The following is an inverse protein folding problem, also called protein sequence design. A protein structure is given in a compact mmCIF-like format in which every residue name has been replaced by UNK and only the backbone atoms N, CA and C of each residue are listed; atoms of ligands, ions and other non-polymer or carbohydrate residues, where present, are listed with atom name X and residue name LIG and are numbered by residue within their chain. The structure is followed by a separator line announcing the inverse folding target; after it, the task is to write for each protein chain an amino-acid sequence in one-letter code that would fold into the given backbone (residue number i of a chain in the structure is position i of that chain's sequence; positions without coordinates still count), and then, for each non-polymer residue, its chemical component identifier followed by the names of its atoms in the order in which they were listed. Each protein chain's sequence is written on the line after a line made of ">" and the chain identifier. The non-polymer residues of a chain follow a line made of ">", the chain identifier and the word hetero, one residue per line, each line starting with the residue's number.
data_IF_050132888372
#
_entry.id   IF_050132888372
#
_cell.length_a   1.000
_cell.length_b   1.000
_cell.length_c   1.000
_cell.angle_alpha   90.00
_cell.angle_beta   90.00
_cell.angle_gamma   90.00
#
_symmetry.space_group_name_H-M   'P 1'
#
loop_
_entity.id
_entity.type
_entity.pdbx_description
1 polymer ?
#
# COMPACT_ATOMS: atom_id res chain seq x y z
N UNK A 1 -22.14 -7.86 3.67
CA UNK A 1 -21.70 -6.47 4.06
C UNK A 1 -21.27 -6.29 5.39
N UNK A 2 -20.28 -5.63 5.20
CA UNK A 2 -19.84 -5.29 6.61
C UNK A 2 -20.21 -3.69 7.25
N UNK A 3 -20.89 -4.70 8.12
CA UNK A 3 -21.24 -3.26 9.46
C UNK A 3 -20.59 -2.53 10.04
N UNK A 4 -20.50 -1.18 10.16
CA UNK A 4 -19.52 -0.23 10.63
C UNK A 4 -20.27 1.07 9.86
N UNK A 5 -19.52 2.41 10.51
CA UNK A 5 -19.65 3.51 10.25
C UNK A 5 -19.01 3.73 8.66
N UNK A 6 -18.38 3.57 8.27
CA UNK A 6 -18.28 3.66 6.70
C UNK A 6 -19.59 2.75 5.93
N UNK A 7 -20.97 2.35 6.34
CA UNK A 7 -21.78 2.31 5.29
C UNK A 7 -22.64 4.18 5.84
N UNK A 8 -23.46 3.59 4.26
CA UNK A 8 -24.32 5.44 4.27
C UNK A 8 -25.70 4.68 5.03
N UNK A 9 -26.32 5.78 5.63
CA UNK A 9 -27.56 5.73 6.28
C UNK A 9 -28.83 4.64 5.06
N UNK A 10 -28.42 5.21 4.13
CA UNK A 10 -29.23 4.62 2.83
C UNK A 10 -28.94 2.82 2.80
N UNK A 11 -27.82 2.12 3.07
CA UNK A 11 -27.23 1.25 3.59
C UNK A 11 -27.54 0.46 4.78
N UNK A 12 -27.65 1.22 6.22
CA UNK A 12 -27.96 0.62 7.23
C UNK A 12 -29.93 0.22 7.06
N UNK A 13 -29.92 1.33 6.35
CA UNK A 13 -32.01 1.43 6.45
C UNK A 13 -32.40 0.07 5.95
N UNK A 14 -31.83 -0.43 4.99
CA UNK A 14 -31.97 -2.24 4.73
C UNK A 14 -32.70 -3.25 5.17
N UNK A 15 -31.44 -2.57 6.62
CA UNK A 15 -31.51 -3.40 7.32
C UNK A 15 -31.97 -3.39 8.99
N UNK A 16 -33.20 -3.48 9.34
CA UNK A 16 -34.16 -2.91 10.54
C UNK A 16 -33.59 -2.75 11.85
N UNK A 17 -32.50 -3.88 12.23
CA UNK A 17 -31.65 -4.23 13.61
C UNK A 17 -30.55 -2.92 13.48
N UNK A 18 -29.88 -2.82 12.18
CA UNK A 18 -28.51 -1.84 11.85
C UNK A 18 -29.69 -0.25 12.27
N UNK A 19 -30.56 -0.38 11.48
CA UNK A 19 -31.10 1.14 11.39
C UNK A 19 -31.47 1.44 13.04
N UNK A 20 -31.80 -0.03 14.00
CA UNK A 20 -31.91 0.34 15.55
C UNK A 20 -30.90 1.01 15.98
N UNK A 21 -29.72 0.31 15.29
CA UNK A 21 -28.53 0.75 16.48
C UNK A 21 -28.19 2.24 15.99
N UNK A 22 -28.56 2.73 14.61
CA UNK A 22 -28.53 4.24 14.43
C UNK A 22 -29.40 4.88 15.18
N UNK A 23 -29.94 4.60 15.39
CA UNK A 23 -31.34 4.91 16.01
C UNK A 23 -31.28 5.21 17.95
N UNK A 24 -30.11 4.53 18.22
CA UNK A 24 -30.03 3.99 19.58
C UNK A 24 -28.54 4.83 19.93
N UNK A 25 -27.76 4.52 18.97
CA UNK A 25 -26.81 5.59 19.03
C UNK A 25 -26.77 6.74 18.47
N UNK A 26 -27.16 7.10 17.48
CA UNK A 26 -26.67 8.57 16.99
C UNK A 26 -27.89 9.02 15.71
N UNK A 27 -29.17 9.41 16.58
CA UNK A 27 -30.47 9.66 16.38
C UNK A 27 -30.67 11.01 15.59
N UNK A 28 -29.00 12.02 16.06
CA UNK A 28 -28.61 12.80 14.65
C UNK A 28 -28.81 12.71 13.13
N UNK A 29 -28.11 11.02 12.92
CA UNK A 29 -28.10 11.31 11.60
C UNK A 29 -29.14 10.94 10.39
N UNK A 30 -30.38 10.38 11.14
CA UNK A 30 -32.20 10.52 10.75
C UNK A 30 -32.79 11.77 10.93
N UNK A 31 -32.56 12.50 11.42
CA UNK A 31 -33.09 13.97 11.85
C UNK A 31 -31.92 14.47 10.40
N UNK A 32 -30.74 14.48 10.24
CA UNK A 32 -30.01 15.29 9.15
C UNK A 32 -30.51 14.68 8.13
N UNK A 33 -30.45 13.42 7.77
CA UNK A 33 -31.31 12.90 6.49
C UNK A 33 -32.95 13.20 5.77
N UNK A 34 -33.40 13.66 6.78
CA UNK A 34 -35.10 14.43 6.80
C UNK A 34 -34.81 15.46 6.31
N UNK A 35 -33.66 16.42 6.62
CA UNK A 35 -33.90 17.94 6.74
C UNK A 35 -32.77 18.06 4.79
N UNK A 36 -32.34 17.16 5.02
CA UNK A 36 -31.07 17.11 3.84
C UNK A 36 -30.50 15.75 2.95
N UNK A 37 -31.96 15.84 2.47
CA UNK A 37 -31.89 13.82 1.88
C UNK A 37 -30.45 13.06 1.31
N UNK A 38 -30.03 13.95 0.68
CA UNK A 38 -28.35 13.69 0.10
C UNK A 38 -27.20 13.21 1.38
N UNK A 39 -27.89 14.05 2.70
CA UNK A 39 -26.66 13.18 4.31
C UNK A 39 -27.10 11.73 3.87
N UNK A 40 -28.23 11.20 3.58
CA UNK A 40 -28.55 9.66 3.68
C UNK A 40 -27.30 9.32 2.65
N UNK A 41 -26.69 9.48 1.49
CA UNK A 41 -26.02 8.84 0.80
C UNK A 41 -24.74 8.95 1.19
N UNK A 42 -24.00 9.62 2.32
CA UNK A 42 -22.25 9.60 2.80
C UNK A 42 -22.30 8.78 4.07
N UNK A 43 -21.28 8.43 4.20
CA UNK A 43 -20.62 7.56 5.04
C UNK A 43 -20.93 8.34 6.32
N UNK A 44 -21.26 7.68 7.35
CA UNK A 44 -21.26 7.99 8.97
C UNK A 44 -20.49 8.68 9.62
N UNK A 45 -19.17 8.02 9.31
CA UNK A 45 -17.41 8.83 8.98
C UNK A 45 -17.64 9.79 8.80
N UNK A 46 -17.81 9.89 7.12
CA UNK A 46 -17.77 11.48 6.92
C UNK A 46 -18.73 12.39 6.99
N UNK A 47 -19.30 12.05 7.59
CA UNK A 47 -20.41 12.90 8.27
C UNK A 47 -19.93 13.74 9.31
N UNK A 48 -19.83 12.76 10.06
CA UNK A 48 -18.23 13.23 11.47
C UNK A 48 -17.39 13.99 11.29
N UNK A 49 -16.52 13.87 9.85
CA UNK A 49 -15.79 14.33 9.34
C UNK A 49 -15.96 15.95 9.48
N UNK A 50 -17.38 16.35 8.73
CA UNK A 50 -17.79 17.69 8.27
C UNK A 50 -18.83 18.29 9.35
N UNK A 51 -19.47 17.66 10.48
CA UNK A 51 -19.86 17.87 11.58
C UNK A 51 -19.93 16.90 12.80
N UNK A 52 -18.55 17.40 13.69
CA UNK A 52 -18.27 16.70 14.49
C UNK A 52 -18.92 17.20 15.42
N UNK A 53 -19.59 18.62 15.50
CA UNK A 53 -20.50 19.04 16.92
C UNK A 53 -21.62 18.08 17.07
N UNK A 54 -22.63 18.04 15.49
CA UNK A 54 -23.65 17.08 15.26
C UNK A 54 -23.61 15.26 15.90
N UNK A 55 -21.89 14.40 15.25
CA UNK A 55 -21.82 13.61 15.85
C UNK A 55 -20.64 13.02 16.23
N UNK A 56 -20.80 13.25 17.68
CA UNK A 56 -19.81 12.94 18.97
C UNK A 56 -18.57 11.75 18.82
N UNK A 57 -17.63 12.17 18.72
CA UNK A 57 -16.23 11.21 18.31
C UNK A 57 -17.02 9.70 19.49
N UNK A 58 -17.35 9.60 20.76
CA UNK A 58 -17.54 8.85 21.26
C UNK A 58 -18.79 8.29 20.94
N UNK A 59 -19.74 8.57 20.84
CA UNK A 59 -21.35 7.96 19.73
C UNK A 59 -21.39 7.45 18.57
N UNK A 60 -19.98 7.90 17.41
CA UNK A 60 -19.91 7.41 16.39
C UNK A 60 -19.15 6.04 16.83
N UNK A 61 -18.18 6.14 17.82
CA UNK A 61 -17.47 4.63 18.14
C UNK A 61 -17.77 3.71 18.62
N UNK A 62 -18.78 4.12 19.47
CA UNK A 62 -20.20 3.26 20.14
C UNK A 62 -21.15 2.57 18.86
N UNK A 63 -21.22 3.13 18.47
CA UNK A 63 -22.22 2.83 17.06
C UNK A 63 -21.68 1.94 16.03
N UNK A 64 -20.14 2.08 15.78
CA UNK A 64 -19.32 1.68 14.61
C UNK A 64 -18.99 0.30 15.54
N UNK A 65 -18.73 0.36 16.92
CA UNK A 65 -18.55 -1.13 17.68
C UNK A 65 -20.14 -1.93 17.84
N UNK A 66 -21.14 -1.26 17.93
CA UNK A 66 -22.50 -1.85 18.11
C UNK A 66 -22.65 -2.40 16.44
N UNK A 67 -22.56 -1.81 15.55
CA UNK A 67 -22.94 -2.47 14.27
C UNK A 67 -21.87 -3.42 13.62
N UNK A 68 -20.39 -3.58 14.41
CA UNK A 68 -19.55 -4.76 13.97
C UNK A 68 -20.22 -6.20 14.69
N UNK A 69 -20.08 -5.87 15.52
CA UNK A 69 -20.80 -6.80 16.64
C UNK A 69 -22.15 -7.27 16.02
N UNK A 70 -23.00 -6.66 15.62
CA UNK A 70 -24.64 -7.08 15.13
C UNK A 70 -24.31 -8.03 14.11
N UNK A 71 -23.52 -7.04 12.74
CA UNK A 71 -22.87 -7.89 11.41
C UNK A 71 -21.97 -9.33 11.79
N UNK A 72 -21.53 -9.31 12.93
CA UNK A 72 -20.56 -10.39 12.79
C UNK A 72 -21.37 -11.30 14.00
N UNK A 73 -22.30 -11.67 14.54
CA UNK A 73 -23.36 -12.05 14.87
C UNK A 73 -24.38 -12.59 13.96
N UNK A 74 -24.37 -12.45 12.43
CA UNK A 74 -25.20 -12.71 11.35
C UNK A 74 -24.83 -13.95 10.67
N UNK A 75 -25.15 -14.89 10.43
CA UNK A 75 -24.82 -15.81 9.79
C UNK A 75 -24.67 -15.23 8.25
N UNK A 76 -23.36 -16.18 7.56
CA UNK A 76 -23.32 -15.97 6.45
C UNK A 76 -24.33 -16.06 5.71
N UNK A 77 -24.35 -15.06 4.06
CA UNK A 77 -25.39 -15.74 3.03
C UNK A 77 -25.19 -16.84 2.62
N UNK A 78 -26.05 -17.11 1.73
CA UNK A 78 -25.43 -19.06 0.92
C UNK A 78 -24.25 -18.38 0.00
N UNK A 79 -24.38 -17.13 -0.82
CA UNK A 79 -23.63 -16.98 -1.33
C UNK A 79 -21.87 -16.44 -1.04
N UNK A 80 -22.24 -16.08 -0.07
CA UNK A 80 -20.75 -15.90 1.00
C UNK A 80 -20.29 -16.99 1.63
N UNK A 81 -21.42 -18.31 1.78
CA UNK A 81 -20.62 -19.45 2.15
C UNK A 81 -20.17 -20.03 1.05
N UNK A 82 -21.04 -19.98 -0.06
CA UNK A 82 -20.30 -21.09 -1.23
C UNK A 82 -18.50 -20.04 -1.81
N UNK A 83 -18.11 -18.59 -1.57
CA UNK A 83 -17.27 -17.90 -1.54
C UNK A 83 -15.94 -18.93 -0.45
N UNK A 84 -16.45 -18.32 0.45
CA UNK A 84 -15.68 -19.14 1.41
C UNK A 84 -14.99 -20.63 1.14
N UNK A 85 -15.77 -21.36 0.71
CA UNK A 85 -15.92 -22.64 0.92
C UNK A 85 -15.10 -22.69 -0.49
N UNK A 86 -15.00 -22.42 -1.42
CA UNK A 86 -14.42 -22.26 -2.83
C UNK A 86 -13.08 -21.66 -2.70
N UNK A 87 -12.39 -21.02 -1.24
CA UNK A 87 -11.11 -20.17 -1.21
C UNK A 87 -10.58 -21.30 -0.27
N UNK A 88 -11.32 -22.15 0.83
CA UNK A 88 -11.35 -22.84 1.53
C UNK A 88 -10.77 -24.50 0.62
N UNK A 89 -11.22 -24.88 -0.35
CA UNK A 89 -11.19 -25.77 -1.21
C UNK A 89 -10.04 -25.29 -2.22
N UNK A 90 -9.64 -23.89 -2.72
CA UNK A 90 -8.75 -23.81 -3.06
C UNK A 90 -7.09 -23.71 -2.54
N UNK A 91 -6.73 -23.44 -1.04
CA UNK A 91 -6.39 -23.67 -0.29
C UNK A 91 -6.00 -24.70 0.08
N UNK A 92 -6.72 -25.85 0.22
CA UNK A 92 -6.94 -27.18 0.10
C UNK A 92 -5.56 -27.80 -0.95
N UNK A 93 -6.38 -27.53 -2.00
CA UNK A 93 -5.96 -27.97 -3.44
C UNK A 93 -4.44 -27.56 -3.50
N UNK A 94 -4.09 -26.13 -2.66
CA UNK A 94 -2.65 -25.56 -3.16
C UNK A 94 -1.92 -26.25 -2.44
N UNK A 95 -0.32 -26.49 -3.42
CA UNK A 95 0.46 -27.36 -2.86
C UNK A 95 1.56 -26.52 -3.09
N UNK A 96 2.51 -25.57 -2.88
CA UNK A 96 3.94 -25.48 -3.09
C UNK A 96 4.99 -25.95 -3.10
N UNK A 97 4.91 -26.50 -4.61
CA UNK A 97 6.08 -27.34 -5.18
C UNK A 97 7.33 -26.90 -5.45
N UNK A 98 8.01 -27.92 -4.97
CA UNK A 98 9.77 -27.38 -5.65
C UNK A 98 9.63 -27.84 -6.77
N UNK A 99 10.23 -26.59 -7.54
CA UNK A 99 11.00 -27.04 -9.15
C UNK A 99 12.37 -26.58 -9.37
N UNK A 100 13.16 -27.67 -8.85
CA UNK A 100 14.65 -27.60 -8.69
C UNK A 100 15.35 -27.38 -10.05
N UNK A 101 14.65 -28.07 -11.35
CA UNK A 101 14.98 -27.76 -13.15
C UNK A 101 14.52 -26.23 -12.88
N UNK A 102 14.49 -25.61 -12.20
CA UNK A 102 13.85 -23.97 -12.87
C UNK A 102 14.84 -23.17 -11.71
N UNK A 103 15.40 -24.00 -10.86
CA UNK A 103 16.07 -23.16 -9.61
C UNK A 103 17.12 -22.11 -10.35
N UNK A 104 17.41 -21.47 -10.14
CA UNK A 104 18.55 -20.67 -10.39
C UNK A 104 19.69 -20.26 -9.27
N UNK A 105 20.58 -20.13 -9.44
CA UNK A 105 21.34 -19.16 -8.47
C UNK A 105 22.27 -18.02 -9.10
N UNK A 106 21.59 -16.93 -8.15
CA UNK A 106 21.90 -15.44 -8.63
C UNK A 106 23.26 -15.32 -7.88
N UNK A 107 23.92 -14.39 -8.59
CA UNK A 107 25.33 -13.68 -8.22
C UNK A 107 25.20 -11.80 -8.56
N UNK A 108 24.01 -11.71 -9.15
CA UNK A 108 23.59 -10.09 -9.58
C UNK A 108 21.81 -9.73 -9.40
N UNK A 109 22.08 -8.83 -9.09
CA UNK A 109 20.43 -8.43 -9.11
C UNK A 109 19.88 -8.24 -11.05
N UNK A 110 19.29 -8.28 -11.53
CA UNK A 110 18.10 -8.62 -12.70
C UNK A 110 17.20 -7.49 -13.02
N UNK A 111 17.53 -6.48 -12.70
CA UNK A 111 16.21 -5.38 -12.59
C UNK A 111 14.98 -5.81 -13.87
N UNK A 112 13.89 -5.93 -13.22
CA UNK A 112 12.86 -6.12 -14.34
C UNK A 112 12.65 -7.30 -15.28
N UNK A 113 13.40 -8.38 -14.48
CA UNK A 113 13.84 -9.93 -14.94
C UNK A 113 12.70 -10.81 -14.14
N UNK A 114 12.11 -11.55 -14.39
CA UNK A 114 11.46 -12.63 -13.36
C UNK A 114 12.41 -12.94 -12.81
N UNK A 115 12.64 -13.07 -10.90
CA UNK A 115 13.16 -13.50 -10.31
C UNK A 115 12.21 -14.79 -9.43
N UNK A 116 12.90 -15.63 -9.23
CA UNK A 116 12.74 -17.13 -8.82
C UNK A 116 13.24 -17.57 -7.39
N UNK A 117 13.08 -18.04 -6.57
CA UNK A 117 13.10 -18.13 -5.16
C UNK A 117 14.22 -19.54 -5.54
N UNK A 118 14.69 -20.17 -4.06
CA UNK A 118 15.79 -20.86 -4.03
C UNK A 118 14.91 -22.46 -4.56
N UNK A 119 13.03 -22.40 -4.62
CA UNK A 119 12.80 -23.77 -5.04
C UNK A 119 12.40 -23.72 -6.08
N UNK A 120 12.57 -22.62 -7.33
CA UNK A 120 12.41 -22.27 -8.62
C UNK A 120 11.20 -21.39 -9.01
N UNK A 121 10.40 -21.09 -8.10
CA UNK A 121 9.35 -20.31 -7.77
C UNK A 121 9.56 -19.16 -8.12
N UNK A 122 8.34 -18.11 -8.86
CA UNK A 122 8.04 -16.87 -9.07
C UNK A 122 8.03 -16.45 -7.42
N UNK A 123 9.23 -15.20 -6.99
CA UNK A 123 8.93 -14.78 -5.95
C UNK A 123 7.75 -13.76 -6.24
N UNK A 124 6.70 -13.85 -4.71
CA UNK A 124 5.44 -13.37 -4.35
C UNK A 124 5.73 -12.33 -3.26
N UNK A 125 6.34 -11.51 -3.48
CA UNK A 125 6.31 -10.05 -2.22
C UNK A 125 6.62 -8.96 -2.76
N UNK A 126 5.50 -8.60 -3.71
CA UNK A 126 4.96 -7.22 -3.89
C UNK A 126 4.54 -5.86 -3.49
N UNK A 127 5.10 -4.69 -4.00
CA UNK A 127 4.47 -3.62 -2.71
C UNK A 127 5.20 -3.75 -1.50
N UNK A 128 6.53 -4.86 -1.37
CA UNK A 128 6.53 -5.22 -0.05
C UNK A 128 8.06 -4.53 0.24
N UNK A 129 8.35 -5.17 1.30
CA UNK A 129 9.51 -4.26 1.91
C UNK A 129 10.66 -5.26 2.33
N UNK A 130 11.79 -5.03 2.47
CA UNK A 130 13.05 -5.83 3.19
C UNK A 130 13.36 -5.09 4.58
N UNK A 131 13.45 -6.02 5.26
CA UNK A 131 13.70 -6.04 6.82
C UNK A 131 15.01 -7.01 6.83
N UNK A 132 16.04 -6.67 7.95
CA UNK A 132 17.26 -7.07 8.12
C UNK A 132 17.28 -7.66 9.74
N UNK A 133 17.56 -8.70 10.06
CA UNK A 133 17.65 -8.70 11.57
C UNK A 133 18.98 -10.08 11.71
N UNK A 134 19.92 -9.83 12.17
CA UNK A 134 20.78 -10.55 13.05
C UNK A 134 22.11 -11.23 11.61
N UNK A 135 22.13 -10.17 10.49
CA UNK A 135 22.57 -10.45 9.60
C UNK A 135 21.70 -11.11 8.20
N UNK A 136 20.35 -11.50 8.71
CA UNK A 136 19.44 -12.27 7.61
C UNK A 136 18.64 -11.33 7.07
N UNK A 137 18.72 -11.17 5.75
CA UNK A 137 17.29 -10.20 5.09
C UNK A 137 16.07 -10.88 5.06
N UNK A 138 15.39 -10.08 5.12
CA UNK A 138 14.06 -10.77 5.10
C UNK A 138 13.14 -9.82 4.18
N UNK A 139 13.23 -10.25 3.18
CA UNK A 139 11.91 -9.95 1.78
C UNK A 139 10.17 -10.21 2.48
N UNK A 140 9.52 -9.18 2.27
CA UNK A 140 7.87 -9.66 2.68
C UNK A 140 7.18 -8.50 1.66
N UNK A 141 5.69 -9.59 0.85
CA UNK A 141 5.33 -8.25 0.30
C UNK A 141 3.95 -8.96 -0.18
N UNK A 142 3.23 -8.29 -0.85
CA UNK A 142 1.70 -9.44 -1.37
C UNK A 142 1.67 -10.53 -2.15
N UNK A 143 1.01 -11.34 -1.48
CA UNK A 143 1.04 -12.86 -2.00
C UNK A 143 0.17 -12.97 -3.47
N UNK A 144 0.57 -12.40 -4.51
CA UNK A 144 0.07 -12.71 -5.91
C UNK A 144 -0.39 -13.56 -6.80
N UNK A 145 0.18 -14.80 -5.75
CA UNK A 145 -0.08 -16.10 -7.04
C UNK A 145 -1.25 -16.93 -7.58
N UNK A 146 -2.58 -16.18 -6.90
CA UNK A 146 -4.20 -16.59 -7.32
C UNK A 146 -4.62 -14.96 -7.44
N UNK A 147 -3.43 -14.28 -8.28
CA UNK A 147 -4.04 -12.86 -8.84
C UNK A 147 -3.97 -13.11 -10.75
N UNK A 148 -4.97 -13.49 -10.63
CA UNK A 148 -4.97 -13.87 -12.68
C UNK A 148 -5.70 -12.64 -13.39
N UNK A 149 -5.98 -11.40 -12.89
CA UNK A 149 -6.78 -10.47 -13.75
C UNK A 149 -8.37 -10.98 -14.03
N UNK A 150 -9.24 -11.72 -13.98
CA UNK A 150 -9.78 -12.15 -14.25
C UNK A 150 -11.07 -12.41 -12.63
N UNK A 151 -10.22 -13.60 -11.78
CA UNK A 151 -10.95 -13.74 -10.95
C UNK A 151 -10.95 -12.97 -9.51
N UNK A 152 -12.04 -12.94 -8.83
CA UNK A 152 -11.99 -11.71 -8.03
C UNK A 152 -10.66 -11.86 -6.56
N UNK A 153 -10.21 -12.64 -6.61
CA UNK A 153 -8.38 -12.57 -5.84
C UNK A 153 -7.94 -11.91 -6.18
N UNK A 154 -7.68 -11.44 -5.37
CA UNK A 154 -6.55 -9.60 -4.77
C UNK A 154 -5.42 -10.14 -4.46
N UNK A 155 -5.31 -10.32 -2.80
CA UNK A 155 -4.32 -10.80 -2.29
C UNK A 155 -4.33 -12.03 -1.41
N UNK A 156 -3.30 -12.85 -1.73
CA UNK A 156 -3.55 -14.34 -0.59
C UNK A 156 -2.43 -14.46 0.18
N UNK A 157 -2.67 -13.33 1.45
CA UNK A 157 -1.89 -13.14 2.68
C UNK A 157 -0.83 -12.25 1.87
N UNK A 158 0.22 -12.17 3.17
CA UNK A 158 1.45 -11.72 3.52
C UNK A 158 2.66 -13.22 3.19
N UNK A 159 3.65 -12.95 2.26
CA UNK A 159 4.32 -13.85 2.06
C UNK A 159 5.60 -13.04 2.22
N UNK A 160 6.63 -14.05 2.99
CA UNK A 160 8.11 -13.56 3.09
C UNK A 160 9.22 -14.70 2.45
N UNK A 161 10.08 -14.24 2.63
CA UNK A 161 11.83 -15.22 1.96
C UNK A 161 12.45 -14.72 3.22
N UNK A 162 13.82 -15.19 2.64
CA UNK A 162 15.07 -15.07 3.60
C UNK A 162 16.11 -15.10 2.81
N UNK A 163 17.12 -14.39 2.90
CA UNK A 163 18.35 -14.48 1.97
C UNK A 163 19.99 -13.77 3.10
N UNK A 164 20.73 -14.62 2.41
CA UNK A 164 21.99 -14.39 3.66
C UNK A 164 22.80 -13.23 2.57
N UNK A 165 22.28 -13.20 0.76
CA UNK A 165 23.10 -12.20 0.29
C UNK A 165 22.44 -10.95 -0.49
N UNK A 166 21.03 -11.25 -0.92
CA UNK A 166 20.41 -10.65 -1.49
C UNK A 166 19.93 -11.17 -2.37
N UNK A 167 20.89 -11.49 -3.29
CA UNK A 167 19.99 -12.32 -4.49
C UNK A 167 19.64 -13.83 -4.49
N UNK A 168 19.70 -14.83 -3.79
CA UNK A 168 18.95 -15.44 -3.64
C UNK A 168 18.23 -15.77 -2.37
N UNK A 169 16.63 -15.90 -2.80
CA UNK A 169 15.81 -16.03 -1.66
C UNK A 169 14.83 -17.56 -1.26
N UNK A 170 15.21 -18.31 -0.02
CA UNK A 170 14.41 -18.98 0.37
C UNK A 170 12.39 -18.86 0.60
N UNK A 171 11.88 -19.13 0.66
CA UNK A 171 10.42 -19.03 0.59
C UNK A 171 10.78 -19.56 2.07
N UNK A 172 9.68 -18.59 2.88
CA UNK A 172 9.33 -19.01 4.12
C UNK A 172 7.67 -19.43 4.58
N UNK A 173 6.64 -19.24 3.59
CA UNK A 173 5.27 -19.16 3.50
C UNK A 173 4.53 -17.86 3.57
N UNK A 174 3.34 -18.23 3.87
CA UNK A 174 2.67 -17.18 4.46
C UNK A 174 2.82 -16.76 5.99
N UNK A 175 3.04 -15.77 6.41
CA UNK A 175 3.27 -14.36 7.66
C UNK A 175 2.05 -14.13 8.09
N UNK A 176 1.07 -13.48 7.45
CA UNK A 176 -0.34 -13.28 7.39
C UNK A 176 -1.10 -13.94 6.71
N UNK A 177 -1.65 -14.76 7.20
CA UNK A 177 -2.75 -16.21 6.31
C UNK A 177 -3.86 -14.81 5.72
N UNK A 178 -4.82 -15.01 4.72
CA UNK A 178 -5.84 -14.56 4.26
C UNK A 178 -6.85 -15.17 5.64
N UNK A 179 -7.79 -14.58 5.27
CA UNK A 179 -9.42 -14.75 6.36
C UNK A 179 -10.18 -15.09 5.85
N UNK A 180 -10.50 -16.77 5.42
CA UNK A 180 -10.93 -17.47 4.63
C UNK A 180 -12.35 -17.93 5.71
N UNK A 181 -12.52 -16.92 6.60
CA UNK A 181 -13.89 -16.87 7.45
C UNK A 181 -14.93 -16.12 7.59
N UNK A 182 -14.43 -14.61 7.18
CA UNK A 182 -14.93 -13.53 6.97
C UNK A 182 -14.75 -12.77 5.57
N UNK A 183 -15.77 -12.97 4.88
CA UNK A 183 -15.94 -12.22 3.73
C UNK A 183 -16.29 -10.42 3.77
N UNK A 184 -16.67 -9.98 4.90
CA UNK A 184 -15.87 -8.60 4.86
C UNK A 184 -15.13 -8.08 5.84
N UNK A 185 -14.23 -8.79 6.49
CA UNK A 185 -12.90 -8.63 6.89
C UNK A 185 -11.86 -8.47 5.91
N UNK A 186 -11.15 -7.82 6.12
CA UNK A 186 -9.94 -6.53 5.44
C UNK A 186 -9.07 -7.89 4.75
N UNK A 187 -8.44 -8.98 4.96
CA UNK A 187 -7.83 -10.21 5.35
C UNK A 187 -8.62 -11.23 3.95
N UNK A 188 -10.01 -11.22 3.69
CA UNK A 188 -10.56 -11.91 2.69
C UNK A 188 -9.53 -11.69 1.46
N UNK A 189 -9.36 -12.36 0.24
CA UNK A 189 -8.73 -12.46 -0.64
C UNK A 189 -9.30 -11.48 -1.78
N UNK A 190 -10.54 -11.33 -1.92
CA UNK A 190 -10.83 -10.17 -2.87
C UNK A 190 -10.75 -8.65 -2.40
N UNK A 191 -9.92 -8.79 -1.06
CA UNK A 191 -9.88 -7.41 -0.34
C UNK A 191 -8.66 -7.07 -1.17
N UNK A 192 -8.64 -5.29 -1.37
CA UNK A 192 -6.72 -5.25 -2.07
C UNK A 192 -6.39 -4.80 -1.09
N UNK A 193 -5.42 -6.13 -0.33
CA UNK A 193 -4.41 -5.67 0.72
C UNK A 193 -3.03 -5.48 0.36
N UNK A 194 -2.71 -4.50 0.26
CA UNK A 194 -1.64 -3.80 -0.57
C UNK A 194 -0.32 -3.17 0.42
N UNK A 195 0.51 -2.92 -0.22
CA UNK A 195 1.82 -2.35 0.59
C UNK A 195 2.37 -2.57 2.49
N UNK A 196 2.55 -4.53 2.60
CA UNK A 196 2.68 -4.48 4.06
C UNK A 196 4.41 -4.16 4.50
N UNK A 197 3.72 -3.16 5.65
CA UNK A 197 5.49 -2.69 6.14
C UNK A 197 5.30 -3.12 7.57
N UNK A 198 6.28 -3.90 7.65
CA UNK A 198 7.19 -4.53 9.47
C UNK A 198 7.61 -3.26 10.16
N UNK A 199 7.57 -2.93 11.41
CA UNK A 199 8.41 -2.27 12.19
C UNK A 199 8.36 -3.00 13.40
N UNK A 200 9.87 -2.81 14.52
CA UNK A 200 9.98 -3.57 15.23
C UNK A 200 9.45 -2.57 16.42
N UNK A 201 8.73 -3.02 17.59
CA UNK A 201 7.99 -2.47 18.70
C UNK A 201 9.25 -2.54 19.93
N UNK A 202 10.40 -1.95 20.15
CA UNK A 202 10.91 -1.95 20.69
C UNK A 202 10.42 -2.21 22.80
N UNK A 203 9.35 -1.10 22.60
CA UNK A 203 8.53 -1.06 24.26
C UNK A 203 7.47 -2.31 24.30
N UNK A 204 7.28 -3.11 23.19
CA UNK A 204 6.46 -3.99 23.50
C UNK A 204 6.93 -5.41 23.12
N UNK A 205 7.98 -5.23 23.14
CA UNK A 205 9.05 -6.15 21.69
C UNK A 205 8.20 -6.91 20.74
N UNK A 206 7.36 -6.61 19.61
CA UNK A 206 6.29 -7.10 19.04
C UNK A 206 6.91 -6.38 17.65
N UNK A 207 6.68 -7.11 16.56
CA UNK A 207 6.36 -6.83 15.46
C UNK A 207 5.28 -6.23 14.76
N UNK A 208 5.17 -5.19 14.12
CA UNK A 208 3.87 -4.30 14.37
C UNK A 208 4.16 -4.71 12.54
N UNK A 209 3.06 -4.95 12.05
CA UNK A 209 2.51 -5.02 10.28
C UNK A 209 1.56 -4.15 10.34
N UNK A 210 1.44 -3.19 9.42
CA UNK A 210 1.18 -2.23 8.78
C UNK A 210 0.48 -2.45 7.67
N UNK A 211 -1.27 -2.83 7.03
CA UNK A 211 -1.27 -2.80 5.26
C UNK A 211 -2.38 -2.03 5.26
N UNK A 212 -2.25 -1.73 3.95
CA UNK A 212 -3.56 -0.70 3.18
C UNK A 212 -4.03 -1.26 2.76
N UNK A 213 -5.41 -0.81 3.18
CA UNK A 213 -7.20 -2.17 2.40
C UNK A 213 -7.47 -1.07 1.26
N UNK A 214 -6.99 -1.01 -0.10
CA UNK A 214 -7.42 -0.02 -0.61
C UNK A 214 -8.77 0.12 -1.37
N UNK A 215 -9.55 0.75 -1.05
CA UNK A 215 -11.56 1.38 -1.50
C UNK A 215 -11.12 2.71 -1.42
N UNK A 216 -12.52 3.09 -1.88
CA UNK A 216 -12.79 4.55 -2.26
C UNK A 216 -12.36 5.84 -1.33
N UNK A 217 -11.78 4.71 0.13
CA UNK A 217 -11.84 6.13 1.26
C UNK A 217 -10.43 5.62 1.88
N UNK A 218 -10.12 4.17 1.48
CA UNK A 218 -8.37 3.36 2.16
C UNK A 218 -8.35 3.50 3.55
N UNK A 219 -8.37 2.46 4.40
CA UNK A 219 -7.72 2.63 5.50
C UNK A 219 -6.78 1.16 5.71
N UNK A 220 -5.93 1.46 6.98
CA UNK A 220 -5.52 0.40 7.26
C UNK A 220 -5.81 -0.90 8.13
N UNK A 221 -5.17 -1.83 8.04
CA UNK A 221 -4.98 -3.01 9.15
C UNK A 221 -3.73 -3.13 9.62
N UNK A 222 -3.82 -3.16 11.09
CA UNK A 222 -2.78 -3.59 11.84
C UNK A 222 -2.94 -4.71 12.40
N UNK A 223 -1.46 -5.69 12.42
CA UNK A 223 -1.25 -7.22 12.60
C UNK A 223 -0.05 -6.77 13.66
N UNK A 224 0.40 -7.55 14.31
CA UNK A 224 1.07 -7.92 15.64
C UNK A 224 1.56 -9.36 15.33
N UNK A 225 2.82 -9.47 15.21
CA UNK A 225 3.59 -10.90 16.12
C UNK A 225 4.39 -10.76 16.88
N UNK A 226 5.03 -11.84 17.65
CA UNK A 226 6.14 -11.78 18.63
C UNK A 226 7.33 -12.12 17.71
N UNK A 227 7.56 -12.59 16.67
CA UNK A 227 8.22 -12.74 15.84
C UNK A 227 8.49 -11.87 14.30
N UNK A 228 9.53 -11.49 13.96
CA UNK A 228 9.30 -11.49 12.36
C UNK A 228 9.13 -12.44 11.50
N UNK A 229 8.86 -13.35 11.37
CA UNK A 229 8.39 -14.51 10.67
C UNK A 229 6.90 -14.37 11.00
N UNK A 230 6.12 -14.21 11.63
CA UNK A 230 5.01 -14.10 12.15
C UNK A 230 4.74 -15.54 13.39
N UNK A 231 3.26 -16.21 13.17
CA UNK A 231 2.74 -15.67 12.50
C UNK A 231 1.90 -14.15 12.91
N UNK A 232 1.52 -13.49 12.08
CA UNK A 232 0.97 -12.16 12.67
C UNK A 232 -0.71 -12.41 12.44
N UNK A 233 -0.99 -11.69 13.38
CA UNK A 233 -2.35 -11.30 13.61
C UNK A 233 -3.14 -10.16 13.93
N UNK A 234 -4.42 -9.71 13.53
CA UNK A 234 -5.30 -8.58 13.19
C UNK A 234 -5.03 -8.08 14.83
N UNK A 235 -4.67 -6.67 14.95
CA UNK A 235 -4.65 -6.26 16.23
C UNK A 235 -6.10 -5.11 16.12
N UNK A 236 -6.17 -4.31 14.74
CA UNK A 236 -7.07 -3.27 14.32
C UNK A 236 -7.26 -3.55 12.91
N UNK A 237 -8.69 -3.31 12.62
CA UNK A 237 -9.27 -3.10 11.60
C UNK A 237 -9.50 -1.92 11.22
N UNK A 238 -9.96 -1.54 9.41
CA UNK A 238 -10.40 -0.11 9.85
C UNK A 238 -9.83 1.14 10.57
N UNK A 239 -8.45 1.55 10.58
CA UNK A 239 -8.03 2.35 10.79
C UNK A 239 -7.63 3.24 10.38
N UNK A 240 -8.04 4.96 10.61
CA UNK A 240 -8.10 5.52 9.32
C UNK A 240 -7.07 7.09 10.82
N UNK A 241 -6.25 7.03 10.31
CA UNK A 241 -5.14 8.06 10.97
C UNK A 241 -5.63 9.44 11.16
N UNK A 242 -5.98 9.64 12.24
CA UNK A 242 -6.87 10.77 12.77
C UNK A 242 -8.49 11.52 11.90
N UNK A 243 -9.06 9.70 11.65
CA UNK A 243 -10.25 10.08 10.86
C UNK A 243 -10.05 10.08 9.71
N UNK A 244 -8.52 10.37 8.84
CA UNK A 244 -8.55 10.67 7.54
C UNK A 244 -8.42 9.60 6.77
N UNK A 245 -8.96 9.23 5.52
CA UNK A 245 -8.57 8.21 4.59
C UNK A 245 -7.04 8.19 4.23
N UNK A 246 -6.90 6.89 3.63
CA UNK A 246 -4.83 6.47 3.59
C UNK A 246 -4.96 5.87 2.25
N UNK A 247 -4.26 6.01 1.17
CA UNK A 247 -3.77 5.45 -0.04
C UNK A 247 -1.98 5.23 0.20
N UNK A 248 -0.63 4.81 -0.31
CA UNK A 248 0.20 4.65 -0.43
C UNK A 248 1.29 5.61 0.48
N UNK A 249 1.97 4.43 1.81
CA UNK A 249 2.30 4.84 3.37
C UNK A 249 3.52 4.24 3.35
N UNK A 250 4.72 4.34 3.92
CA UNK A 250 6.08 3.70 5.00
C UNK A 250 5.90 4.25 6.48
N UNK A 251 6.21 3.30 6.70
CA UNK A 251 7.04 3.64 8.07
C UNK A 251 8.38 3.68 8.47
N UNK A 252 9.08 4.39 9.67
CA UNK A 252 10.31 4.70 10.05
C UNK A 252 10.26 4.70 11.91
N UNK A 253 11.39 3.84 11.72
CA UNK A 253 10.98 4.00 13.51
C UNK A 253 12.93 5.04 13.54
N UNK A 254 12.62 5.54 14.70
CA UNK A 254 13.86 6.77 15.38
C UNK A 254 14.07 6.39 16.75
N UNK A 255 15.06 5.88 17.34
CA UNK A 255 15.06 5.14 18.44
C UNK A 255 13.46 4.58 19.00
N UNK A 256 12.87 5.19 19.98
CA UNK A 256 11.66 4.64 20.58
C UNK A 256 10.46 5.20 20.17
N UNK A 257 10.43 6.07 19.21
CA UNK A 257 9.93 6.79 18.27
C UNK A 257 9.47 6.51 16.88
N UNK A 258 8.02 5.91 16.22
CA UNK A 258 8.39 5.98 15.19
C UNK A 258 7.43 6.93 14.16
N UNK A 259 6.54 6.93 13.17
CA UNK A 259 6.47 7.85 12.33
C UNK A 259 5.78 7.16 10.68
N UNK A 260 4.63 7.26 10.47
CA UNK A 260 4.12 6.91 9.64
C UNK A 260 3.96 7.94 8.48
N UNK A 261 4.19 7.91 6.84
CA UNK A 261 3.85 9.09 6.22
C UNK A 261 3.00 8.25 5.00
N UNK A 262 2.04 9.04 4.60
CA UNK A 262 0.64 8.50 3.79
C UNK A 262 0.61 9.66 3.23
N UNK A 263 -0.11 9.16 1.67
CA UNK A 263 -1.16 9.62 0.90
C UNK A 263 -2.43 10.01 1.12
N UNK A 264 -2.80 10.63 1.52
CA UNK A 264 -3.97 11.30 1.89
C UNK A 264 -5.59 11.57 0.93
N UNK A 265 -6.78 11.83 1.29
CA UNK A 265 -7.60 12.75 0.39
C UNK A 265 -8.21 13.74 1.78
N UNK A 266 -7.92 14.89 1.54
CA UNK A 266 -7.46 15.60 0.09
C UNK A 266 -6.06 15.11 -0.01
N UNK A 267 -6.05 15.55 -1.62
CA UNK A 267 -4.34 14.66 -2.19
C UNK A 267 -3.33 15.90 -1.46
N UNK A 268 -2.54 14.96 -0.20
CA UNK A 268 -0.85 15.65 0.19
C UNK A 268 -0.47 13.89 0.52
N UNK A 269 0.97 14.41 0.94
CA UNK A 269 1.71 13.41 2.02
C UNK A 269 1.33 13.86 3.32
N UNK A 270 0.93 13.29 3.78
CA UNK A 270 0.79 13.52 5.67
C UNK A 270 2.04 12.77 6.52
N UNK A 271 2.28 13.30 7.24
CA UNK A 271 3.41 12.60 8.22
C UNK A 271 2.99 12.60 9.87
N UNK A 272 2.72 11.64 10.18
CA UNK A 272 1.92 11.35 11.16
C UNK A 272 3.56 10.57 12.44
N UNK A 273 3.31 11.04 14.28
CA UNK A 273 3.81 10.38 15.20
C UNK A 273 3.19 9.26 15.44
N UNK A 274 3.85 7.97 15.77
CA UNK A 274 2.84 7.04 15.87
C UNK A 274 2.90 7.05 17.85
N UNK A 275 1.70 6.19 18.15
CA UNK A 275 1.35 5.79 20.09
C UNK A 275 3.07 4.96 20.03
N UNK A 276 3.26 4.75 21.50
CA UNK A 276 4.12 3.98 21.96
C UNK A 276 4.01 2.28 21.88
N UNK A 277 3.26 1.92 21.51
CA UNK A 277 2.59 0.64 20.76
C UNK A 277 2.93 0.67 19.14
N UNK A 278 2.95 1.44 18.84
CA UNK A 278 2.95 1.48 17.13
C UNK A 278 1.81 0.90 16.40
N UNK A 279 0.73 1.08 17.40
CA UNK A 279 -0.38 0.82 16.31
C UNK A 279 -1.62 1.96 16.64
N UNK A 280 -1.26 3.05 16.24
CA UNK A 280 -1.91 4.34 16.36
C UNK A 280 -1.29 5.31 16.25
N UNK A 281 -2.01 6.36 15.49
CA UNK A 281 -1.15 7.58 15.60
C UNK A 281 -1.73 8.77 16.53
N UNK A 282 -0.44 9.17 17.28
CA UNK A 282 -0.59 10.36 18.15
C UNK A 282 -1.36 11.89 17.71
N UNK A 283 -0.72 12.03 16.63
CA UNK A 283 -0.07 13.61 15.90
C UNK A 283 0.18 13.78 14.66
N UNK A 284 -0.50 14.57 13.47
CA UNK A 284 0.17 14.90 12.64
C UNK A 284 1.06 16.01 13.04
N UNK A 285 2.43 15.20 11.90
CA UNK A 285 3.47 16.14 12.13
C UNK A 285 4.40 16.50 11.56
N UNK A 286 3.51 16.28 9.66
CA UNK A 286 3.77 16.96 8.84
C UNK A 286 3.23 16.70 7.91
N UNK A 287 3.30 17.88 6.73
CA UNK A 287 2.62 17.65 5.25
C UNK A 287 3.17 18.38 4.44
N UNK A 288 3.43 17.79 2.75
CA UNK A 288 3.87 18.14 1.80
C UNK A 288 3.05 17.92 0.66
N UNK A 289 3.23 18.10 -0.87
CA UNK A 289 2.77 18.26 -1.94
C UNK A 289 0.85 18.68 -1.78
N UNK A 290 0.66 19.58 -1.19
CA UNK A 290 -0.82 19.90 -0.89
C UNK A 290 -1.23 20.57 -2.31
N UNK A 291 -2.50 20.40 -2.25
CA UNK A 291 -3.07 21.48 -3.32
C UNK A 291 -2.60 20.79 -5.14
N UNK A 292 -1.77 19.83 -4.78
CA UNK A 292 -1.39 18.75 -6.38
C UNK A 292 -2.46 17.67 -6.75
N UNK A 293 -3.06 18.09 -7.97
CA UNK A 293 -4.07 17.31 -8.56
C UNK A 293 -3.01 15.96 -9.13
N UNK A 294 -3.73 14.80 -9.64
CA UNK A 294 -3.48 14.04 -11.02
C UNK A 294 -3.37 14.62 -12.27
N UNK A 295 -2.10 14.40 -13.00
CA UNK A 295 -1.06 13.16 -12.12
C UNK A 295 0.08 14.00 -11.54
N UNK A 296 0.33 14.98 -10.84
CA UNK A 296 1.32 15.33 -10.23
C UNK A 296 0.97 15.40 -8.55
N UNK A 297 -0.13 15.15 -7.99
CA UNK A 297 -0.17 14.48 -6.70
C UNK A 297 0.77 12.93 -6.41
N UNK A 298 1.13 13.03 -5.11
CA UNK A 298 1.97 12.41 -4.63
C UNK A 298 1.48 11.02 -4.37
N UNK A 299 1.92 9.53 -4.49
CA UNK A 299 1.44 8.18 -4.04
C UNK A 299 2.78 7.47 -3.88
N UNK A 300 2.69 6.20 -3.55
CA UNK A 300 4.34 5.50 -3.52
C UNK A 300 5.20 6.06 -2.43
N UNK A 301 5.02 6.43 -1.46
CA UNK A 301 5.81 7.08 -0.87
C UNK A 301 6.67 6.15 0.22
N UNK A 302 8.17 6.70 0.56
CA UNK A 302 8.82 5.61 0.90
C UNK A 302 10.33 6.33 1.88
N UNK A 303 10.53 5.96 2.71
CA UNK A 303 11.28 6.66 3.77
C UNK A 303 12.98 6.10 4.18
N UNK A 304 13.50 6.83 4.02
CA UNK A 304 14.99 6.53 4.78
C UNK A 304 15.75 7.75 4.79
N UNK A 305 17.07 7.62 6.22
CA UNK A 305 17.87 8.36 5.88
C UNK A 305 19.31 8.19 5.95
N UNK A 306 20.09 9.24 5.19
CA UNK A 306 21.52 9.27 4.92
C UNK A 306 22.17 10.25 5.20
N UNK A 307 23.21 10.36 5.88
CA UNK A 307 24.28 11.78 6.92
C UNK A 307 23.53 12.42 7.26
N UNK A 308 22.47 11.92 8.29
CA UNK A 308 21.98 12.77 8.94
C UNK A 308 20.54 13.38 8.99
N UNK A 309 20.38 13.16 7.41
CA UNK A 309 19.01 13.57 6.99
C UNK A 309 18.03 12.86 6.25
N UNK A 310 16.74 13.21 6.43
CA UNK A 310 15.82 12.49 6.55
C UNK A 310 15.20 12.87 4.69
N UNK A 311 14.76 11.64 3.77
CA UNK A 311 14.45 11.72 2.34
C UNK A 311 13.31 10.88 2.45
N UNK A 312 12.12 11.41 1.71
CA UNK A 312 11.04 10.85 1.38
C UNK A 312 11.11 10.95 -0.36
N UNK A 313 10.92 9.95 -1.10
CA UNK A 313 10.86 9.74 -2.36
C UNK A 313 9.39 8.99 -2.31
N UNK A 314 8.90 9.32 -3.73
CA UNK A 314 7.08 9.53 -3.81
C UNK A 314 7.60 9.39 -5.05
N UNK A 315 5.99 8.36 -6.24
CA UNK A 315 5.30 8.45 -7.82
C UNK A 315 4.17 9.40 -7.86
N UNK A 316 4.22 10.54 -8.96
CA UNK A 316 3.00 10.82 -9.43
C UNK A 316 1.47 9.80 -9.42
N UNK A 317 0.71 10.11 -10.06
CA UNK A 317 -0.24 9.57 -9.80
C UNK A 317 -0.98 8.96 -10.81
N UNK A 318 -0.89 7.74 -11.64
CA UNK A 318 -1.81 7.39 -13.19
C UNK A 318 -1.90 6.03 -12.72
N UNK A 319 -2.58 5.43 -11.46
CA UNK A 319 -2.85 4.45 -11.45
C UNK A 319 -1.65 3.23 -11.71
N UNK A 320 -1.82 2.14 -12.18
CA UNK A 320 -0.65 0.89 -12.22
C UNK A 320 0.26 1.39 -13.08
N UNK A 321 -0.33 2.22 -14.21
CA UNK A 321 1.04 3.42 -15.23
C UNK A 321 2.26 3.98 -14.21
N UNK A 322 3.15 3.72 -14.32
CA UNK A 322 4.46 4.29 -14.46
C UNK A 322 4.36 5.27 -14.19
N UNK A 323 4.76 6.19 -13.24
CA UNK A 323 4.70 8.05 -13.15
C UNK A 323 6.60 8.38 -12.62
N UNK A 324 6.36 9.16 -12.93
CA UNK A 324 7.87 10.34 -12.31
C UNK A 324 7.84 10.22 -10.78
N UNK A 325 9.03 10.13 -10.12
CA UNK A 325 9.30 9.97 -9.04
C UNK A 325 9.42 11.44 -8.50
N UNK A 326 9.34 11.95 -7.42
CA UNK A 326 9.85 13.02 -6.56
C UNK A 326 10.43 13.01 -5.62
N UNK A 327 11.45 13.35 -5.46
CA UNK A 327 12.60 12.86 -3.70
C UNK A 327 12.23 14.39 -3.26
N UNK A 328 12.27 14.32 -1.73
CA UNK A 328 12.32 15.20 -0.88
C UNK A 328 13.49 15.34 0.29
N UNK A 329 13.47 16.52 1.27
CA UNK A 329 14.90 16.42 2.12
C UNK A 329 14.29 17.11 3.23
N UNK A 330 14.80 16.51 4.27
CA UNK A 330 14.42 17.06 5.85
C UNK A 330 15.25 16.66 6.52
N UNK A 331 15.73 17.70 7.96
CA UNK A 331 16.31 17.38 8.55
C UNK A 331 16.06 16.52 10.31
N UNK A 332 14.60 16.49 10.03
CA UNK A 332 13.94 15.86 11.11
C UNK A 332 12.58 14.86 10.61
N UNK A 333 12.37 13.84 10.81
CA UNK A 333 11.33 12.58 10.75
C UNK A 333 9.98 13.67 10.86
N UNK A 334 10.11 15.06 11.58
CA UNK A 334 8.99 15.84 11.44
C UNK A 334 9.02 16.93 10.66
N UNK A 335 9.86 16.50 9.35
CA UNK A 335 9.75 17.32 8.17
C UNK A 335 10.22 18.93 8.49
N UNK A 336 10.06 20.25 7.72
CA UNK A 336 9.33 20.03 6.69
C UNK A 336 10.21 19.49 5.69
N UNK A 337 9.74 18.39 4.77
CA UNK A 337 10.09 18.03 3.31
C UNK A 337 10.14 19.12 2.48
N UNK A 338 11.44 19.51 2.02
CA UNK A 338 11.90 20.04 0.90
C UNK A 338 11.93 19.48 -0.52
N UNK A 339 11.13 19.17 -1.93
CA UNK A 339 11.14 18.74 -2.80
C UNK A 339 12.29 18.99 -3.50
N UNK A 340 13.45 18.15 -3.78
CA UNK A 340 14.84 17.97 -4.41
C UNK A 340 14.79 17.31 -5.96
N UNK A 341 13.86 17.01 -6.52
CA UNK A 341 13.50 16.48 -8.10
C UNK A 341 13.50 14.85 -7.97
N UNK A 342 13.23 14.58 -9.39
CA UNK A 342 13.22 13.17 -9.88
C UNK A 342 15.02 12.71 -9.34
N UNK A 343 15.01 11.26 -8.33
CA UNK A 343 16.45 10.63 -8.24
C UNK A 343 16.66 9.59 -9.57
N UNK A 344 15.78 9.31 -10.40
CA UNK A 344 15.79 8.51 -11.41
C UNK A 344 16.67 9.35 -12.90
N UNK A 345 18.04 9.07 -12.65
CA UNK A 345 18.92 9.78 -13.61
C UNK A 345 18.97 8.98 -14.72
N UNK A 346 18.76 10.13 -15.76
CA UNK A 346 18.21 9.68 -17.54
C UNK A 346 17.52 8.85 -17.90
N UNK A 347 16.15 8.64 -17.04
CA UNK A 347 15.44 8.11 -17.25
C UNK A 347 14.42 8.93 -18.44
N UNK A 348 14.84 8.97 -19.54
CA UNK A 348 13.96 8.96 -20.83
C UNK A 348 12.60 9.37 -20.83
N UNK A 349 11.94 8.21 -20.10
CA UNK A 349 10.95 8.30 -19.79
C UNK A 349 9.97 8.70 -19.05
N UNK A 350 10.57 9.40 -18.09
CA UNK A 350 10.46 10.07 -16.67
C UNK A 350 8.99 9.28 -16.21
N UNK A 351 8.85 7.98 -16.02
CA UNK A 351 8.40 6.88 -15.76
C UNK A 351 9.43 5.71 -14.78
N UNK A 352 9.95 6.45 -13.63
CA UNK A 352 11.02 5.81 -12.59
C UNK A 352 11.53 4.68 -13.60
N UNK A 353 11.70 4.48 -14.66
CA UNK A 353 12.20 3.31 -15.56
C UNK A 353 11.61 1.82 -15.76
N UNK A 354 10.23 2.73 -15.45
CA UNK A 354 8.59 1.82 -15.59
C UNK A 354 8.53 0.97 -14.42
N UNK A 355 8.78 1.47 -12.85
CA UNK A 355 8.04 1.14 -11.54
C UNK A 355 7.83 1.63 -10.95
N UNK A 356 7.59 1.24 -9.72
CA UNK A 356 7.00 2.48 -8.79
C UNK A 356 7.88 1.79 -7.73
N UNK A 357 8.67 2.55 -6.53
CA UNK A 357 9.07 2.62 -5.62
C UNK A 357 8.38 1.84 -4.24
N UNK A 358 8.64 1.18 -3.38
CA UNK A 358 8.04 0.61 -1.81
C UNK A 358 9.07 1.03 -1.23
N UNK A 359 10.30 0.38 -1.02
CA UNK A 359 11.62 0.99 -0.32
C UNK A 359 12.78 1.15 -0.69
N UNK A 360 13.14 2.37 0.19
CA UNK A 360 14.78 2.19 0.58
C UNK A 360 15.45 1.77 1.71
N UNK A 361 16.21 1.05 1.51
CA UNK A 361 17.13 0.22 2.55
C UNK A 361 18.68 0.60 2.69
N UNK A 362 19.49 1.01 3.39
CA UNK A 362 20.77 0.81 3.56
C UNK A 362 21.10 -0.58 3.52
N UNK A 363 22.63 -0.72 2.98
CA UNK A 363 23.25 -2.11 2.78
C UNK A 363 24.66 -1.53 3.74
N UNK A 364 24.38 -2.45 4.80
CA UNK A 364 25.81 -2.34 6.10
C UNK A 364 27.28 -2.42 5.30
N UNK A 365 28.14 -1.53 5.80
CA UNK A 365 29.33 -1.28 5.50
C UNK A 365 29.27 -1.15 3.88
N UNK A 366 28.85 -0.34 3.50
CA UNK A 366 28.42 0.15 1.82
C UNK A 366 27.84 1.49 2.10
N UNK A 367 28.71 2.48 0.65
CA UNK A 367 28.27 3.74 1.01
C UNK A 367 27.00 3.39 -0.30
N UNK A 368 25.92 2.82 0.41
CA UNK A 368 25.02 1.95 -1.04
C UNK A 368 23.77 1.98 -0.33
N UNK A 369 22.55 2.21 -1.25
CA UNK A 369 21.07 1.76 -0.83
C UNK A 369 20.63 0.92 -1.97
N UNK A 370 19.21 0.06 -1.31
CA UNK A 370 18.88 -0.48 -2.89
C UNK A 370 17.44 0.37 -2.98
N UNK A 371 17.03 0.57 -3.96
CA UNK A 371 15.37 1.09 -4.06
C UNK A 371 14.70 0.34 -4.15
N UNK A 372 14.05 -0.61 -3.82
CA UNK A 372 13.04 -1.92 -3.85
C UNK A 372 11.72 -1.35 -4.55
N UNK A 373 11.65 -1.87 -5.77
CA UNK A 373 10.28 -1.12 -6.86
C UNK A 373 9.52 -2.48 -7.18
N UNK A 374 8.47 -2.48 -7.62
CA UNK A 374 7.90 -3.60 -8.18
C UNK A 374 7.22 -2.84 -9.60
N UNK A 375 7.35 -3.34 -11.08
CA UNK A 375 6.87 -3.25 -12.26
C UNK A 375 6.18 -4.09 -12.45
N UNK A 376 4.57 -3.65 -12.15
CA UNK A 376 3.31 -3.93 -12.02
C UNK A 376 2.57 -4.46 -13.56
N UNK A 377 3.55 -3.89 -14.38
CA UNK A 377 3.19 -3.70 -15.90
C UNK A 377 4.23 -4.52 -17.33
N UNK A 378 4.91 -5.27 -17.01
CA UNK A 378 6.09 -5.48 -17.05
C UNK A 378 5.84 -6.25 -18.86
N UNK A 379 4.64 -6.33 -19.29
CA UNK A 379 4.26 -6.88 -20.93
C UNK A 379 3.85 -5.13 -21.82
N UNK A 380 3.60 -4.14 -20.67
CA UNK A 380 3.73 -2.44 -21.27
C UNK A 380 4.64 -1.68 -21.12
N UNK A 381 5.56 -2.08 -21.18
CA UNK A 381 6.61 -0.96 -20.93
C UNK A 381 6.24 0.69 -21.64
N UNK A 382 6.40 1.74 -20.99
CA UNK A 382 6.37 3.11 -21.56
C UNK A 382 7.79 3.37 -22.37
N UNK A 383 7.43 4.22 -23.62
CA UNK A 383 8.42 4.98 -23.85
C UNK A 383 8.10 6.32 -23.54
N UNK A 384 8.89 7.08 -23.90
CA UNK A 384 8.90 8.86 -23.25
C UNK A 384 7.72 9.48 -24.13
N UNK A 385 7.08 9.15 -24.92
CA UNK A 385 6.22 9.73 -25.52
C UNK A 385 4.74 9.17 -25.17
N UNK A 386 4.32 7.81 -24.98
CA UNK A 386 3.83 6.85 -24.18
C UNK A 386 3.40 7.78 -23.09
N UNK A 387 4.65 7.60 -22.41
CA UNK A 387 4.19 8.10 -20.98
C UNK A 387 3.89 9.87 -20.71
N UNK A 388 4.10 10.70 -21.00
CA UNK A 388 3.86 11.71 -21.51
C UNK A 388 2.83 12.04 -22.07
N UNK A 389 1.95 11.86 -22.97
CA UNK A 389 0.90 11.44 -23.54
C UNK A 389 0.01 11.07 -22.04
N UNK A 390 -0.21 9.99 -21.74
CA UNK A 390 -0.89 9.57 -20.71
C UNK A 390 -0.52 11.13 -19.26
N UNK A 391 0.21 11.50 -18.90
CA UNK A 391 0.63 12.34 -17.96
C UNK A 391 -0.36 13.65 -18.24
N UNK A 392 -0.24 14.11 -19.25
CA UNK A 392 -0.92 14.84 -20.46
C UNK A 392 -2.52 14.95 -20.32
N UNK A 393 -3.28 13.81 -20.50
CA UNK A 393 -4.78 13.22 -20.76
C UNK A 393 -5.01 13.25 -19.12
N UNK A 394 -4.44 12.82 -18.40
CA UNK A 394 -4.37 13.07 -16.92
C UNK A 394 -4.84 14.40 -16.24
N UNK A 395 -4.13 15.17 -16.56
CA UNK A 395 -3.48 16.61 -16.38
C UNK A 395 -5.06 17.34 -16.98
N UNK A 396 -5.58 17.19 -18.17
CA UNK A 396 -6.07 17.90 -19.02
C UNK A 396 -8.16 17.36 -18.41
N UNK A 397 -7.82 15.87 -17.82
CA UNK A 397 -9.27 15.64 -16.88
C UNK A 397 -9.62 16.26 -15.34
N UNK A 398 -8.51 16.80 -15.12
CA UNK A 398 -8.08 17.52 -13.94
C UNK A 398 -8.45 18.96 -14.17
N UNK A 399 -7.22 19.67 -14.74
CA UNK A 399 -7.23 20.91 -14.80
C UNK A 399 -7.44 21.33 -16.66
N UNK A 400 -8.29 21.15 -17.21
CA UNK A 400 -8.91 21.60 -18.48
C UNK A 400 -8.82 23.05 -18.78
N UNK A 401 -8.32 23.50 -17.89
CA UNK A 401 -8.16 25.11 -18.07
C UNK A 401 -7.04 25.47 -18.30
N UNK A 402 -6.06 24.38 -17.63
CA UNK A 402 -4.54 24.69 -18.19
C UNK A 402 -3.85 23.28 -19.12
N UNK A 403 -4.39 22.35 -19.15
CA UNK A 403 -3.64 21.24 -20.03
C UNK A 403 -4.58 20.74 -20.63
N UNK A 404 -4.73 20.55 -22.24
CA UNK A 404 -5.17 19.73 -23.60
C UNK A 404 -4.58 18.41 -24.11
N UNK A 405 -5.42 17.52 -24.02
CA UNK A 405 -5.37 16.54 -24.60
C UNK A 405 -5.95 16.36 -26.49
N UNK A 406 -5.10 15.80 -26.98
CA UNK A 406 -5.09 15.64 -28.46
C UNK A 406 -6.18 14.63 -28.38
N UNK A 407 -6.51 13.71 -29.85
CA UNK A 407 -7.62 12.76 -29.48
C UNK A 407 -7.07 11.42 -29.80
N UNK A 408 -5.43 11.77 -30.69
CA UNK A 408 -4.50 10.59 -30.47
C UNK A 408 -4.13 10.43 -29.16
N UNK A 409 -3.74 11.18 -28.09
CA UNK A 409 -3.67 10.93 -26.96
C UNK A 409 -4.41 10.30 -25.78
N UNK A 410 -5.74 11.15 -26.25
CA UNK A 410 -7.07 10.42 -25.54
C UNK A 410 -7.46 8.78 -25.78
N UNK A 411 -6.90 8.23 -27.40
CA UNK A 411 -7.23 6.88 -27.73
C UNK A 411 -6.16 6.02 -27.10
N UNK A 412 -4.42 6.53 -27.08
CA UNK A 412 -3.86 5.69 -26.22
C UNK A 412 -3.80 5.99 -25.11
N UNK A 413 -4.33 6.81 -24.00
CA UNK A 413 -4.83 6.72 -22.89
C UNK A 413 -6.07 5.37 -22.39
N UNK A 414 -6.93 5.29 -23.55
CA UNK A 414 -8.06 4.61 -23.13
C UNK A 414 -7.38 3.14 -24.10
N UNK A 415 -6.21 3.04 -24.29
CA UNK A 415 -6.18 1.44 -24.80
C UNK A 415 -5.02 1.36 -23.87
N UNK A 416 -4.91 1.92 -22.35
CA UNK A 416 -4.02 1.61 -21.39
C UNK A 416 -4.80 -0.23 -20.76
N UNK A 417 -3.58 -0.89 -21.02
CA UNK A 417 -4.19 -2.17 -19.88
C UNK A 417 -5.04 -2.15 -18.24
N UNK A 418 -4.21 -1.34 -18.10
CA UNK A 418 -4.15 -0.99 -16.65
C UNK A 418 -5.61 -0.41 -15.91
N UNK A 419 -6.24 -0.01 -17.12
CA UNK A 419 -8.53 0.42 -16.97
C UNK A 419 -8.82 -1.16 -17.08
N UNK A 420 -8.66 -2.05 -17.30
CA UNK A 420 -8.77 -3.27 -17.26
C UNK A 420 -8.57 -3.95 -15.76
N UNK A 421 -8.75 -4.84 -15.13
CA UNK A 421 -8.35 -5.52 -13.79
C UNK A 421 -6.96 -6.62 -14.33
N UNK A 422 -5.55 -5.80 -14.01
CA UNK A 422 -4.61 -6.53 -14.19
C UNK A 422 -4.30 -8.20 -13.45
N UNK A 423 -3.73 -8.36 -14.25
CA UNK A 423 -3.06 -9.65 -13.54
C UNK A 423 -1.82 -9.31 -12.79
N UNK A 424 -1.98 -8.49 -11.72
CA UNK A 424 -0.36 -8.36 -10.83
C UNK A 424 0.45 -9.38 -10.48
N UNK A 425 0.57 -10.55 -10.67
CA UNK A 425 0.78 -11.78 -10.25
C UNK A 425 2.09 -11.89 -11.42
N UNK A 426 2.35 -11.63 -12.76
CA UNK A 426 3.07 -10.88 -13.25
C UNK A 426 4.05 -9.84 -13.01
N UNK A 427 3.83 -9.31 -12.24
CA UNK A 427 4.94 -8.24 -11.92
C UNK A 427 6.18 -8.52 -11.62
N UNK A 428 7.48 -7.72 -12.19
CA UNK A 428 8.76 -8.10 -11.99
C UNK A 428 9.17 -6.84 -11.15
N UNK A 429 10.71 -7.12 -10.30
CA UNK A 429 11.44 -6.41 -9.42
C UNK A 429 12.05 -5.15 -9.81
N UNK A 430 12.25 -4.25 -9.64
CA UNK A 430 13.41 -3.24 -10.21
C UNK A 430 14.13 -2.94 -9.28
N UNK A 431 14.92 -3.87 -8.82
CA UNK A 431 15.79 -3.48 -7.68
C UNK A 431 16.83 -2.59 -8.31
N UNK A 432 17.19 -1.10 -7.57
CA UNK A 432 18.37 -0.89 -8.25
C UNK A 432 19.37 0.04 -7.27
N UNK A 433 20.31 0.52 -7.21
CA UNK A 433 21.76 0.53 -6.50
C UNK A 433 21.01 2.14 -6.44
N UNK A 434 20.97 2.96 -5.04
CA UNK A 434 20.87 4.36 -5.02
C UNK A 434 21.49 4.98 -4.13
N UNK A 435 22.35 5.59 -4.67
CA UNK A 435 23.90 6.60 -4.53
C UNK A 435 23.64 7.94 -4.26
N UNK A 436 24.47 8.86 -3.79
CA UNK A 436 24.20 10.18 -3.43
C UNK A 436 25.33 10.95 -4.30
N UNK A 437 24.83 11.86 -4.70
CA UNK A 437 25.56 13.08 -5.39
C UNK A 437 25.63 14.56 -4.51
N UNK A 438 26.45 15.05 -4.45
CA UNK A 438 26.04 16.44 -3.52
C UNK A 438 24.58 16.74 -2.63
N UNK A 439 24.80 15.23 -1.99
CA UNK A 439 23.50 15.13 -0.93
C UNK A 439 22.08 14.99 -1.79
N UNK A 440 21.80 14.40 -2.98
CA UNK A 440 21.04 13.79 -3.69
C UNK A 440 20.86 12.96 -4.12
N UNK A 441 19.64 11.78 -3.87
CA UNK A 441 19.91 10.50 -4.38
C UNK A 441 19.72 10.60 -5.42
N UNK A 442 20.74 9.59 -6.04
CA UNK A 442 20.33 9.04 -7.75
C UNK A 442 20.55 7.67 -8.29
N UNK A 443 19.39 7.43 -8.73
CA UNK A 443 18.79 6.28 -8.70
C UNK A 443 19.30 6.10 -10.49
N UNK A 444 20.30 4.66 -10.69
CA UNK A 444 20.78 4.61 -12.34
C UNK A 444 19.87 3.30 -12.76
N UNK A 445 19.70 3.08 -13.96
CA UNK A 445 19.35 2.27 -14.66
C UNK A 445 20.84 1.07 -14.97
N UNK A 446 21.02 -0.19 -14.69
CA UNK A 446 21.47 -1.55 -14.84
C UNK A 446 21.16 -2.30 -15.33
N UNK A 447 20.78 -2.59 -16.42
CA UNK A 447 20.60 -4.24 -17.05
C UNK A 447 21.15 -5.44 -15.46
N UNK A 448 22.46 -5.21 -15.18
CA UNK A 448 22.72 -6.16 -14.00
C UNK A 448 22.96 -5.64 -13.61
N UNK A 449 23.76 -5.68 -11.89
CA UNK A 449 24.91 -5.28 -11.15
C UNK A 449 24.81 -6.23 -9.92
N UNK A 450 26.10 -5.68 -9.20
CA UNK A 450 26.29 -6.51 -8.40
C UNK A 450 26.90 -5.88 -6.79
N UNK A 451 26.45 -6.04 -5.55
CA UNK A 451 27.05 -5.27 -4.23
C UNK A 451 28.64 -4.98 -4.18
N UNK A 452 28.99 -5.85 -4.98
CA UNK A 452 30.87 -5.59 -4.86
C UNK A 452 31.16 -4.78 -5.84
N UNK A 453 30.14 -3.94 -6.70
CA UNK A 453 30.18 -2.83 -7.81
C UNK A 453 30.41 -1.51 -7.33
N UNK A 454 29.91 -1.69 -5.87
CA UNK A 454 29.85 -0.36 -4.70
C UNK A 454 30.55 -0.42 -3.70
N UNK A 455 31.37 0.35 -3.51
CA UNK A 455 32.53 1.02 -2.08
C UNK A 455 31.75 0.82 -1.08
#
# INVERSE_FOLDING_TARGET
>A
MKYGINLTLNDLQKDAGALALVRQYLPAMEALASQAPGAARIAIRTAQGYAPQMFPAGQVAALDKALKAYGAAKPLSAEDTARVERYRALQAAHKVEAHPERAVRYDAFHPGRPWLDTNGNPIQAHGGAVYQEDGVWYWYGENKEFTDGKSPIWTWGIRMYRSTDLYNWQDLGLVALPDLTNPDGNLFPEKYVDRPHIIHCAATGKYVMWVKISSAEGCFTILQADRLQGPYTVVAEDYYPLGGSVGDFDLVVNGTQAYLYVDTTPKRVAGFALAPDFCSVTQEVSSQYEGLTPPFCREGVTLFAHGGKKYLITSGTTGYTPNQSDAAVADTWAGPFVPIGDPHVNDGTMASFNSQISQVFPVPGKNLYIAVADRWMPDHLLDGKSADAIRRVVASHYQPQHYKATAQEEQLFAARPDLERNDTSRSTYVWLPLTFVGGKPEIRWYDSWRLEDFA
#
